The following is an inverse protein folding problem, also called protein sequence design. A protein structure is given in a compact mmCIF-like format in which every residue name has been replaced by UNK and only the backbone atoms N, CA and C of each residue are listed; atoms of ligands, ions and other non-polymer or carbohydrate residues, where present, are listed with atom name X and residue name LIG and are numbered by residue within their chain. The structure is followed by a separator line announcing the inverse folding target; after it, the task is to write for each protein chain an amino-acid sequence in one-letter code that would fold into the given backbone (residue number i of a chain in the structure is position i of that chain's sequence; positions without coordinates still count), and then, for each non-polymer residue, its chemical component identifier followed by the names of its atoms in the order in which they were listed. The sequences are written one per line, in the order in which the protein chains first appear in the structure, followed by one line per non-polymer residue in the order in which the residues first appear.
data_IF_786152272840
#
_entry.id   IF_786152272840
#
_cell.length_a   1.000
_cell.length_b   1.000
_cell.length_c   1.000
_cell.angle_alpha   90.00
_cell.angle_beta   90.00
_cell.angle_gamma   90.00
#
_symmetry.space_group_name_H-M   'P 1'
#
loop_
_entity.id
_entity.type
_entity.pdbx_description
1 polymer ?
#
# COMPACT_ATOMS: atom_id res chain seq x y z
N UNK A 1 -3.91 -1.10 19.07
CA UNK A 1 -3.78 -2.80 18.23
C UNK A 1 -2.01 -2.94 18.34
N UNK A 2 -1.36 -2.39 18.06
CA UNK A 2 -0.13 -3.00 18.06
C UNK A 2 0.65 -3.67 19.50
N UNK A 3 0.03 -2.65 20.41
CA UNK A 3 0.60 -3.21 22.07
C UNK A 3 0.13 -4.71 22.26
N UNK A 4 -1.09 -4.88 21.72
CA UNK A 4 -2.31 -6.16 22.52
C UNK A 4 -1.33 -7.28 21.34
N UNK A 5 -1.49 -7.25 20.58
CA UNK A 5 -0.40 -8.42 19.31
C UNK A 5 1.10 -8.32 19.86
N UNK A 6 1.26 -7.42 20.35
CA UNK A 6 2.58 -8.30 20.74
C UNK A 6 2.80 -8.94 21.98
N UNK A 7 1.59 -8.01 22.98
CA UNK A 7 1.48 -8.81 24.47
C UNK A 7 1.20 -10.09 24.44
N UNK A 8 0.14 -10.69 23.30
CA UNK A 8 -0.33 -11.69 22.84
C UNK A 8 0.58 -12.69 22.34
N UNK A 9 1.69 -11.96 21.32
CA UNK A 9 3.13 -13.06 20.98
C UNK A 9 3.78 -13.67 22.17
N UNK A 10 4.27 -12.87 22.49
CA UNK A 10 5.47 -13.17 23.80
C UNK A 10 4.68 -13.94 24.61
N UNK A 11 3.82 -13.87 25.25
CA UNK A 11 2.74 -14.94 26.23
C UNK A 11 2.58 -16.02 25.34
N UNK A 12 2.63 -15.89 24.49
CA UNK A 12 2.51 -17.71 23.42
C UNK A 12 3.70 -18.18 23.58
N UNK A 13 4.75 -17.48 22.92
CA UNK A 13 6.53 -17.85 23.45
C UNK A 13 5.98 -18.54 24.67
N UNK A 14 6.53 -17.85 25.76
CA UNK A 14 6.43 -18.27 27.15
C UNK A 14 5.84 -19.52 27.34
N UNK A 15 4.49 -19.84 26.84
CA UNK A 15 3.57 -20.89 26.99
C UNK A 15 4.42 -22.59 25.95
N UNK A 16 4.70 -21.87 25.03
CA UNK A 16 5.55 -22.94 24.29
C UNK A 16 6.69 -23.06 24.90
N UNK A 17 7.44 -22.18 25.63
CA UNK A 17 9.38 -22.34 26.56
C UNK A 17 8.45 -23.27 27.41
N UNK A 18 7.60 -22.96 28.48
CA UNK A 18 6.80 -23.52 29.55
C UNK A 18 6.81 -25.23 29.26
N UNK A 19 5.92 -25.39 27.84
CA UNK A 19 5.33 -26.70 27.62
C UNK A 19 6.68 -27.60 27.21
N UNK A 20 7.88 -26.59 26.71
CA UNK A 20 9.17 -27.61 26.38
C UNK A 20 10.09 -27.91 27.72
N UNK A 21 9.77 -27.16 28.32
CA UNK A 21 10.71 -27.25 29.71
C UNK A 21 9.94 -28.12 30.65
N UNK A 22 8.54 -28.35 30.58
CA UNK A 22 8.02 -29.77 31.15
C UNK A 22 8.37 -30.98 30.74
N UNK A 23 8.85 -30.52 29.42
CA UNK A 23 8.89 -31.48 28.69
C UNK A 23 10.12 -32.40 28.99
N UNK A 24 11.25 -31.64 28.92
CA UNK A 24 12.60 -31.85 29.56
C UNK A 24 12.75 -32.38 30.64
N UNK A 25 12.07 -31.93 31.40
CA UNK A 25 11.51 -31.83 32.84
C UNK A 25 11.52 -33.44 33.46
N UNK A 26 10.44 -33.57 32.58
CA UNK A 26 10.17 -35.25 32.61
C UNK A 26 10.82 -36.55 31.76
N UNK A 27 11.73 -35.89 30.71
CA UNK A 27 12.32 -36.55 30.26
C UNK A 27 13.67 -37.25 31.18
N UNK A 28 14.68 -36.13 31.73
CA UNK A 28 15.43 -35.70 32.44
C UNK A 28 15.25 -36.60 34.11
N UNK A 29 14.07 -36.80 34.56
CA UNK A 29 13.77 -37.23 36.28
C UNK A 29 13.07 -38.73 35.68
N UNK A 30 13.37 -39.32 34.59
CA UNK A 30 12.80 -40.38 34.36
C UNK A 30 11.25 -41.38 34.75
N UNK A 31 10.53 -39.84 34.89
CA UNK A 31 9.21 -40.09 34.70
C UNK A 31 8.81 -40.67 33.35
N UNK A 32 9.62 -40.52 32.14
CA UNK A 32 9.17 -41.04 30.90
C UNK A 32 9.04 -42.87 30.90
N UNK A 33 8.19 -43.08 31.86
CA UNK A 33 7.77 -44.68 31.91
C UNK A 33 6.21 -44.71 31.25
N UNK A 34 6.94 -45.51 30.26
CA UNK A 34 6.18 -46.26 28.69
C UNK A 34 4.38 -46.51 29.47
N UNK A 35 3.36 -45.64 29.56
CA UNK A 35 2.52 -46.10 30.12
C UNK A 35 1.31 -45.10 30.63
N UNK A 36 1.89 -43.83 31.04
CA UNK A 36 0.99 -42.01 31.50
C UNK A 36 0.86 -41.08 30.41
N UNK A 37 0.19 -41.57 29.41
CA UNK A 37 -0.75 -40.95 28.28
C UNK A 37 -0.99 -39.43 28.96
N UNK A 38 -1.91 -39.96 30.40
CA UNK A 38 -2.50 -38.44 30.83
C UNK A 38 -1.58 -37.39 31.41
N UNK A 39 -0.35 -37.42 31.38
CA UNK A 39 0.74 -35.79 32.08
C UNK A 39 0.75 -35.63 30.63
N UNK A 40 1.21 -36.27 29.43
CA UNK A 40 2.08 -35.59 28.34
C UNK A 40 1.20 -34.77 27.45
N UNK A 41 -0.53 -34.85 28.20
CA UNK A 41 -1.68 -34.01 27.83
C UNK A 41 -1.52 -32.43 27.71
N UNK A 42 -0.67 -32.23 28.87
CA UNK A 42 -0.55 -30.85 29.47
C UNK A 42 0.34 -30.14 28.82
N UNK A 43 1.66 -30.52 28.98
CA UNK A 43 2.51 -29.86 27.80
C UNK A 43 2.47 -29.45 26.88
N UNK A 44 1.39 -30.61 25.88
CA UNK A 44 1.25 -30.69 24.21
C UNK A 44 -0.20 -29.49 24.22
N UNK A 45 -0.78 -29.43 25.44
CA UNK A 45 -2.03 -28.55 25.48
C UNK A 45 -1.53 -27.10 25.31
N UNK A 46 -0.61 -26.91 26.08
CA UNK A 46 0.29 -25.29 26.52
C UNK A 46 0.86 -25.38 25.20
N UNK A 47 1.63 -25.95 24.93
CA UNK A 47 2.34 -26.37 23.56
C UNK A 47 1.34 -25.76 21.96
N UNK A 48 0.14 -26.33 22.36
CA UNK A 48 -0.17 -26.15 21.08
C UNK A 48 -1.19 -24.48 21.22
N UNK A 49 -1.74 -24.11 22.43
CA UNK A 49 -2.28 -22.55 23.05
C UNK A 49 -0.84 -21.55 22.69
N UNK A 50 0.02 -22.03 23.25
CA UNK A 50 1.23 -20.70 22.92
C UNK A 50 1.63 -20.80 21.19
N UNK A 51 1.17 -21.77 20.39
CA UNK A 51 1.52 -21.74 18.86
C UNK A 51 0.06 -20.99 18.19
N UNK A 52 -1.04 -21.65 18.57
CA UNK A 52 -2.22 -20.79 18.11
C UNK A 52 -1.51 -19.49 18.37
N UNK A 53 -1.77 -18.98 19.89
CA UNK A 53 -1.59 -17.70 20.10
C UNK A 53 -0.26 -16.29 19.55
N UNK A 54 0.56 -17.75 18.72
CA UNK A 54 2.05 -16.63 18.14
C UNK A 54 1.30 -16.76 16.35
N UNK A 55 0.72 -17.55 15.89
CA UNK A 55 0.20 -17.72 14.62
C UNK A 55 -1.18 -16.95 14.44
N UNK A 56 -2.16 -16.75 15.17
CA UNK A 56 -3.18 -16.23 15.54
C UNK A 56 -3.08 -14.61 15.01
N UNK A 57 -2.34 -13.75 15.02
CA UNK A 57 -1.80 -12.67 13.94
C UNK A 57 -1.49 -12.99 12.80
N UNK A 58 -0.75 -13.81 12.64
CA UNK A 58 -0.22 -13.87 11.06
C UNK A 58 -1.49 -14.82 10.35
N UNK A 59 -2.04 -15.23 10.58
CA UNK A 59 -3.89 -15.74 10.20
C UNK A 59 -4.66 -14.43 10.24
N UNK A 60 -4.60 -13.78 11.65
CA UNK A 60 -5.55 -12.28 11.19
C UNK A 60 -5.43 -11.38 9.91
N UNK A 61 -4.04 -11.38 9.92
CA UNK A 61 -3.65 -10.24 9.15
C UNK A 61 -4.09 -10.98 7.50
N UNK A 62 -3.74 -12.58 7.18
CA UNK A 62 -4.47 -13.09 5.91
C UNK A 62 -5.71 -13.50 5.96
N UNK A 63 -6.33 -13.56 6.72
CA UNK A 63 -8.18 -13.59 6.48
C UNK A 63 -8.86 -12.55 6.66
N UNK A 64 -8.51 -11.75 7.49
CA UNK A 64 -9.48 -10.80 7.62
C UNK A 64 -9.33 -9.88 6.09
N UNK A 65 -10.11 -9.70 5.02
CA UNK A 65 -10.66 -8.88 4.40
C UNK A 65 -10.57 -7.33 5.04
N UNK A 66 -9.59 -6.76 4.20
CA UNK A 66 -9.41 -5.13 4.88
C UNK A 66 -10.65 -4.91 4.03
N UNK A 67 -11.95 -3.97 5.09
CA UNK A 67 -12.42 -3.26 3.92
C UNK A 67 -12.04 -2.02 3.63
N UNK A 68 -12.05 -1.49 2.21
CA UNK A 68 -11.30 -0.38 1.39
C UNK A 68 -12.68 0.50 1.49
N UNK A 69 -13.52 -0.14 1.88
CA UNK A 69 -15.18 1.15 1.62
C UNK A 69 -15.43 0.58 0.18
N UNK A 70 -16.29 1.25 -0.74
CA UNK A 70 -16.33 1.30 -2.01
C UNK A 70 -15.27 1.49 -2.99
N UNK A 71 -14.81 1.22 -4.22
CA UNK A 71 -13.97 1.47 -5.44
C UNK A 71 -14.60 2.50 -5.56
N UNK A 72 -15.86 3.00 -5.88
CA UNK A 72 -16.44 4.27 -6.76
C UNK A 72 -17.41 4.66 -5.64
N UNK A 73 -16.60 6.20 -5.68
CA UNK A 73 -17.69 6.93 -4.83
C UNK A 73 -18.10 8.39 -5.99
N UNK A 74 -19.21 8.81 -5.05
CA UNK A 74 -19.72 10.48 -5.30
C UNK A 74 -19.54 11.03 -4.51
N UNK A 75 -18.94 12.28 -4.51
CA UNK A 75 -18.48 12.90 -3.47
C UNK A 75 -18.86 14.77 -4.46
N UNK A 76 -19.59 15.36 -4.14
CA UNK A 76 -20.62 16.46 -3.97
C UNK A 76 -21.14 16.39 -5.71
N UNK A 77 -21.05 15.59 -6.60
CA UNK A 77 -21.33 15.05 -7.85
C UNK A 77 -20.26 14.48 -8.81
N UNK A 78 -19.49 14.65 -8.38
CA UNK A 78 -17.98 14.19 -8.96
C UNK A 78 -17.59 12.90 -8.77
N UNK A 79 -17.21 12.06 -9.64
CA UNK A 79 -17.05 10.58 -9.12
C UNK A 79 -15.18 10.55 -9.06
N UNK A 80 -15.53 9.91 -7.84
CA UNK A 80 -14.13 9.47 -7.29
C UNK A 80 -13.99 8.61 -7.22
N UNK A 81 -12.55 7.78 -7.89
CA UNK A 81 -12.25 6.12 -7.87
C UNK A 81 -10.90 5.55 -7.22
N UNK A 82 -11.05 5.45 -5.95
CA UNK A 82 -9.70 4.38 -5.56
C UNK A 82 -9.59 3.04 -5.76
N UNK A 83 -8.60 2.92 -6.38
CA UNK A 83 -7.88 1.31 -6.96
C UNK A 83 -6.81 1.04 -5.82
N UNK A 84 -6.29 1.94 -5.01
CA UNK A 84 -5.59 1.79 -3.79
C UNK A 84 -5.38 0.71 -3.42
N UNK A 85 -4.34 -0.24 -3.25
CA UNK A 85 -5.01 -1.20 -2.01
C UNK A 85 -5.97 -2.60 -2.62
N UNK A 86 -6.55 -2.37 -3.33
CA UNK A 86 -7.67 -3.08 -3.95
C UNK A 86 -6.74 -4.45 -4.92
N UNK A 87 -7.47 -5.73 -5.50
CA UNK A 87 -7.38 -6.44 -6.07
C UNK A 87 -6.44 -5.99 -7.25
N UNK A 88 -5.46 -6.13 -7.43
CA UNK A 88 -3.69 -6.05 -8.85
C UNK A 88 -4.31 -6.46 -10.24
N UNK A 89 -5.96 -7.19 -10.42
CA UNK A 89 -6.16 -7.85 -11.79
C UNK A 89 -6.46 -7.30 -12.44
N UNK A 90 -7.24 -5.94 -12.49
CA UNK A 90 -7.57 -5.44 -13.21
C UNK A 90 -7.83 -3.47 -13.37
N UNK A 91 -7.40 -2.91 -13.89
CA UNK A 91 -7.42 -1.43 -13.97
C UNK A 91 -8.72 -1.02 -15.02
N UNK A 92 -8.86 -2.32 -15.85
CA UNK A 92 -10.14 -2.52 -17.21
C UNK A 92 -11.46 -1.58 -16.52
N UNK A 93 -11.62 -1.42 -15.35
CA UNK A 93 -12.84 -0.76 -14.60
C UNK A 93 -12.78 0.41 -15.05
N UNK A 94 -11.93 1.80 -14.99
CA UNK A 94 -11.42 3.35 -15.69
C UNK A 94 -12.23 3.49 -17.10
N UNK A 95 -12.43 2.10 -17.97
CA UNK A 95 -12.85 2.15 -18.89
C UNK A 95 -14.18 3.02 -18.73
N UNK A 96 -15.09 1.93 -17.59
CA UNK A 96 -16.72 2.05 -17.44
C UNK A 96 -16.65 3.70 -16.49
N UNK A 97 -15.66 4.36 -16.59
CA UNK A 97 -15.75 5.73 -15.92
C UNK A 97 -15.10 6.84 -16.60
N UNK A 98 -15.31 7.11 -17.69
CA UNK A 98 -14.51 8.12 -18.55
C UNK A 98 -14.40 9.86 -17.94
N UNK A 99 -15.78 9.85 -17.14
CA UNK A 99 -16.04 11.30 -16.09
C UNK A 99 -15.52 11.56 -14.91
N UNK A 100 -14.52 10.53 -14.50
CA UNK A 100 -13.52 10.36 -13.15
C UNK A 100 -12.82 11.95 -13.19
N UNK A 101 -12.77 12.37 -11.88
CA UNK A 101 -11.97 13.40 -11.24
C UNK A 101 -10.80 13.26 -10.04
N UNK A 102 -11.18 12.41 -9.48
CA UNK A 102 -10.45 11.89 -8.44
C UNK A 102 -10.21 10.43 -8.95
N UNK A 103 -9.08 10.30 -8.98
CA UNK A 103 -8.69 9.00 -9.04
C UNK A 103 -7.45 8.66 -8.39
N UNK A 104 -7.28 7.25 -7.37
CA UNK A 104 -6.18 7.32 -6.51
C UNK A 104 -5.75 5.79 -7.11
N UNK A 105 -4.50 5.32 -7.62
CA UNK A 105 -3.72 4.13 -7.85
C UNK A 105 -2.55 3.95 -7.35
N UNK A 106 -2.88 4.53 -6.10
CA UNK A 106 -0.86 4.29 -5.43
C UNK A 106 -0.76 2.78 -4.90
N UNK A 107 -0.65 2.03 -6.05
CA UNK A 107 0.04 0.53 -5.89
C UNK A 107 1.27 0.26 -6.88
N UNK A 108 2.35 -1.13 -6.38
CA UNK A 108 3.74 -0.83 -6.90
C UNK A 108 3.25 -1.91 -8.46
N UNK A 109 2.12 -1.85 -8.76
CA UNK A 109 2.07 -2.76 -9.76
C UNK A 109 1.46 -1.93 -11.01
N UNK A 110 1.42 -0.38 -10.48
CA UNK A 110 0.86 0.59 -11.56
C UNK A 110 2.51 0.74 -12.29
N UNK A 111 2.06 0.62 -14.10
CA UNK A 111 3.52 0.91 -14.63
C UNK A 111 3.32 1.84 -15.49
N UNK A 112 3.94 2.39 -16.51
CA UNK A 112 3.51 3.38 -17.77
C UNK A 112 2.46 2.60 -18.22
N UNK A 113 2.33 1.43 -18.66
CA UNK A 113 1.52 0.61 -19.47
C UNK A 113 -0.02 1.20 -18.62
N UNK A 114 0.15 0.99 -17.55
CA UNK A 114 -1.41 1.07 -16.77
C UNK A 114 -1.92 2.34 -16.70
N UNK A 115 -1.11 3.75 -17.33
CA UNK A 115 -1.68 4.70 -17.60
C UNK A 115 -2.62 5.06 -18.94
N UNK A 116 -2.53 3.80 -19.95
CA UNK A 116 -3.27 3.75 -20.91
C UNK A 116 -4.68 4.01 -21.20
N UNK A 117 -5.09 3.37 -19.17
CA UNK A 117 -6.45 3.07 -19.08
C UNK A 117 -6.84 4.36 -18.60
N UNK A 118 -6.29 5.80 -19.01
CA UNK A 118 -6.58 6.93 -18.17
C UNK A 118 -6.39 7.92 -19.22
N UNK A 119 -6.13 7.55 -20.74
CA UNK A 119 -5.89 8.21 -21.20
C UNK A 119 -7.45 8.84 -22.19
N UNK A 120 -7.93 10.19 -22.14
CA UNK A 120 -8.61 10.78 -22.41
C UNK A 120 -9.59 11.09 -21.21
N UNK A 121 -9.24 10.90 -20.10
CA UNK A 121 -10.35 11.17 -18.85
C UNK A 121 -10.20 12.56 -18.60
N UNK A 122 -10.70 13.03 -19.84
CA UNK A 122 -10.39 14.68 -19.51
C UNK A 122 -11.20 15.40 -18.45
N UNK A 123 -11.48 14.76 -17.77
CA UNK A 123 -12.57 15.54 -16.60
C UNK A 123 -11.68 15.15 -15.15
N UNK A 124 -10.34 14.37 -15.24
CA UNK A 124 -9.18 14.04 -14.46
C UNK A 124 -8.50 15.46 -13.87
N UNK A 125 -8.89 15.23 -12.64
CA UNK A 125 -7.73 16.43 -11.85
C UNK A 125 -7.50 16.51 -10.45
N UNK A 126 -7.53 15.23 -9.88
CA UNK A 126 -6.50 14.57 -8.89
C UNK A 126 -6.34 13.16 -9.43
N UNK A 127 -4.90 12.85 -9.25
CA UNK A 127 -4.09 11.86 -9.55
C UNK A 127 -3.42 11.19 -8.70
N UNK A 128 -3.78 10.30 -7.99
CA UNK A 128 -2.28 9.41 -7.00
C UNK A 128 -1.87 8.28 -7.85
N UNK A 129 -0.29 8.29 -7.66
CA UNK A 129 0.31 7.36 -8.64
C UNK A 129 1.49 7.10 -7.56
N UNK A 130 1.15 6.99 -6.04
CA UNK A 130 2.54 7.42 -4.98
C UNK A 130 2.98 5.66 -5.54
N UNK A 131 3.60 5.41 -5.03
CA UNK A 131 4.64 4.45 -4.99
C UNK A 131 4.48 3.14 -6.18
N UNK A 132 4.12 3.84 -7.27
CA UNK A 132 4.26 2.83 -8.31
C UNK A 132 5.54 2.73 -9.24
N UNK A 133 5.37 2.40 -10.43
CA UNK A 133 6.46 2.17 -11.16
C UNK A 133 6.59 2.88 -12.07
N UNK A 134 5.62 3.89 -12.25
CA UNK A 134 5.57 4.85 -13.28
C UNK A 134 6.98 5.98 -13.39
N UNK A 135 7.73 6.11 -14.50
CA UNK A 135 8.33 6.45 -15.13
C UNK A 135 8.14 7.40 -15.69
N UNK A 136 9.58 8.23 -16.73
CA UNK A 136 8.98 9.55 -17.31
C UNK A 136 8.25 9.21 -18.77
N UNK A 137 8.47 8.08 -19.08
CA UNK A 137 8.22 7.64 -20.27
C UNK A 137 6.54 7.60 -20.12
N UNK A 138 5.91 7.39 -18.94
CA UNK A 138 4.53 7.36 -18.67
C UNK A 138 3.95 8.83 -18.55
N UNK A 139 4.53 9.49 -18.26
CA UNK A 139 4.19 10.82 -18.01
C UNK A 139 3.94 11.44 -19.43
N UNK A 140 4.05 11.02 -20.51
CA UNK A 140 3.66 11.42 -21.95
C UNK A 140 1.92 11.29 -21.92
N UNK A 141 1.71 10.92 -21.97
CA UNK A 141 -0.26 10.32 -21.20
C UNK A 141 -0.72 11.46 -20.31
N UNK A 142 -0.28 11.82 -19.35
CA UNK A 142 -0.49 12.77 -17.78
C UNK A 142 -0.37 14.03 -19.15
N UNK A 143 0.39 14.26 -19.63
CA UNK A 143 0.44 15.76 -20.85
C UNK A 143 -0.92 16.22 -21.31
N UNK A 144 -1.17 15.16 -21.59
CA UNK A 144 -2.65 14.78 -22.29
C UNK A 144 -3.95 15.33 -21.56
N UNK A 145 -4.06 15.10 -20.12
CA UNK A 145 -4.68 15.49 -19.54
C UNK A 145 -4.81 17.05 -18.44
N UNK A 146 -4.95 18.00 -19.34
CA UNK A 146 -4.59 19.43 -19.66
C UNK A 146 -5.69 19.95 -18.36
N UNK A 147 -6.69 18.92 -18.02
CA UNK A 147 -7.38 19.70 -16.28
C UNK A 147 -6.90 18.96 -14.99
N UNK A 148 -5.46 18.08 -15.32
CA UNK A 148 -4.69 18.06 -13.96
C UNK A 148 -4.26 18.68 -13.01
N UNK A 149 -5.01 19.29 -11.60
CA UNK A 149 -4.50 20.38 -10.57
C UNK A 149 -3.72 19.67 -9.48
N UNK A 150 -4.03 18.05 -9.70
CA UNK A 150 -2.93 17.75 -8.40
C UNK A 150 -2.45 16.30 -9.04
N UNK A 151 -1.28 16.10 -8.86
CA UNK A 151 -0.53 15.02 -9.23
C UNK A 151 0.23 14.40 -8.19
N UNK A 152 0.14 13.30 -7.49
CA UNK A 152 0.88 12.34 -6.44
C UNK A 152 1.75 11.48 -6.78
N UNK A 153 3.56 11.81 -6.76
CA UNK A 153 4.22 10.75 -7.47
C UNK A 153 5.83 10.26 -6.70
N UNK A 154 4.97 10.54 -5.29
CA UNK A 154 5.78 10.15 -4.50
C UNK A 154 6.46 8.80 -4.30
N UNK A 155 7.82 8.27 -4.58
CA UNK A 155 8.43 7.09 -4.63
C UNK A 155 8.45 6.56 -6.05
N UNK A 156 8.13 6.98 -7.41
CA UNK A 156 8.12 6.78 -8.64
C UNK A 156 9.33 6.81 -9.10
N UNK A 157 9.66 6.78 -10.42
CA UNK A 157 11.04 6.66 -11.11
C UNK A 157 11.09 7.61 -11.77
N UNK A 158 10.24 8.75 -11.73
CA UNK A 158 10.06 10.11 -12.29
C UNK A 158 11.37 11.13 -12.28
N UNK A 159 12.37 12.01 -12.84
CA UNK A 159 13.26 12.50 -12.92
C UNK A 159 13.07 14.00 -13.42
N UNK A 160 13.94 15.09 -13.52
CA UNK A 160 14.34 16.16 -13.68
C UNK A 160 13.71 16.16 -15.21
N UNK A 161 13.90 14.74 -15.91
CA UNK A 161 13.56 14.83 -17.68
C UNK A 161 11.90 15.32 -17.52
N UNK A 162 11.11 14.35 -17.27
CA UNK A 162 9.66 13.97 -17.22
C UNK A 162 9.01 15.14 -16.20
N UNK A 163 9.68 15.43 -15.50
CA UNK A 163 8.30 16.78 -14.76
C UNK A 163 9.23 18.19 -15.97
N UNK A 164 10.12 18.43 -16.42
CA UNK A 164 10.42 19.44 -17.34
C UNK A 164 9.90 19.37 -18.86
N UNK A 165 9.52 18.01 -19.04
CA UNK A 165 9.21 17.88 -20.73
C UNK A 165 7.34 17.65 -20.92
N UNK A 166 6.59 16.83 -19.93
CA UNK A 166 5.58 16.68 -19.34
C UNK A 166 4.77 17.14 -18.62
N UNK A 167 5.53 17.23 -17.19
CA UNK A 167 4.34 18.04 -16.40
C UNK A 167 4.40 19.78 -16.60
N UNK A 168 5.55 19.75 -16.74
CA UNK A 168 5.33 21.55 -17.10
C UNK A 168 4.24 22.33 -17.78
N UNK A 169 4.46 21.31 -18.96
CA UNK A 169 3.39 21.88 -19.69
C UNK A 169 1.64 21.71 -19.11
N UNK A 170 1.60 21.06 -18.39
CA UNK A 170 0.10 21.04 -17.69
C UNK A 170 -0.43 22.73 -17.48
N UNK A 171 -1.29 23.58 -18.16
CA UNK A 171 -1.42 24.33 -17.57
C UNK A 171 -2.62 25.12 -16.57
N UNK A 172 -2.54 23.77 -16.03
CA UNK A 172 -3.50 23.89 -14.91
C UNK A 172 -3.13 22.91 -13.33
N UNK A 173 -2.23 22.41 -13.59
CA UNK A 173 -1.08 21.88 -12.89
C UNK A 173 -0.82 22.67 -11.37
N UNK A 174 -1.22 22.46 -10.02
CA UNK A 174 -1.01 23.08 -9.29
C UNK A 174 0.11 22.42 -7.80
N UNK A 175 -0.19 21.50 -7.94
CA UNK A 175 0.30 20.82 -6.20
C UNK A 175 0.83 19.41 -7.35
N UNK A 176 2.45 18.84 -6.66
CA UNK A 176 3.11 17.79 -6.91
C UNK A 176 3.23 17.23 -5.18
N UNK A 177 3.25 16.32 -5.29
CA UNK A 177 4.19 15.75 -4.95
C UNK A 177 5.45 14.74 -5.15
N UNK A 178 6.53 14.98 -5.41
CA UNK A 178 7.89 14.65 -6.00
C UNK A 178 8.41 13.94 -4.41
N UNK A 179 8.40 13.78 -3.09
CA UNK A 179 8.88 12.91 -1.96
C UNK A 179 9.61 11.43 -2.92
N UNK A 180 10.73 11.25 -2.82
CA UNK A 180 11.35 10.40 -2.89
C UNK A 180 11.53 9.85 -4.77
N UNK A 181 11.68 10.88 -4.89
CA UNK A 181 11.97 11.03 -6.65
C UNK A 181 13.24 10.90 -6.76
N UNK A 182 13.31 11.13 -8.15
CA UNK A 182 14.75 11.48 -8.48
C UNK A 182 14.87 13.18 -9.22
N UNK A 183 13.73 13.78 -8.98
CA UNK A 183 13.53 15.41 -9.44
C UNK A 183 14.78 16.22 -8.48
N UNK A 184 15.35 17.23 -8.82
CA UNK A 184 16.12 18.11 -8.20
C UNK A 184 15.53 18.97 -7.31
N UNK A 185 15.74 19.87 -6.31
CA UNK A 185 15.03 20.73 -5.96
C UNK A 185 15.12 21.98 -7.38
N UNK A 186 16.13 21.88 -8.13
CA UNK A 186 16.62 22.92 -9.16
C UNK A 186 15.30 22.68 -10.09
N UNK A 187 14.96 21.77 -10.65
CA UNK A 187 13.85 21.58 -11.62
C UNK A 187 12.70 22.00 -11.07
N UNK A 188 12.43 21.67 -9.34
CA UNK A 188 10.93 21.89 -8.63
C UNK A 188 11.09 23.70 -8.33
N UNK A 189 11.98 24.55 -8.13
CA UNK A 189 12.26 25.63 -8.37
C UNK A 189 11.77 26.40 -9.78
N UNK A 190 12.12 25.64 -10.68
CA UNK A 190 11.89 25.81 -12.60
C UNK A 190 10.07 25.52 -12.56
N UNK A 191 10.27 24.79 -12.06
CA UNK A 191 8.49 24.30 -12.13
C UNK A 191 7.53 25.47 -11.48
N UNK A 192 8.11 25.72 -10.37
CA UNK A 192 7.27 26.72 -9.12
C UNK A 192 7.09 27.95 -10.21
N UNK A 193 8.28 28.39 -10.52
CA UNK A 193 8.03 29.42 -11.24
C UNK A 193 7.53 29.76 -12.69
N UNK A 194 7.59 28.91 -13.18
CA UNK A 194 6.74 28.67 -14.70
C UNK A 194 5.50 28.85 -14.35
N UNK A 195 4.38 28.90 -13.20
CA UNK A 195 3.38 28.96 -13.07
C UNK A 195 2.69 29.52 -12.05
N UNK A 196 1.78 30.38 -11.64
CA UNK A 196 1.39 30.66 -10.90
C UNK A 196 0.74 29.65 -9.74
N UNK A 197 0.74 30.02 -8.47
CA UNK A 197 0.19 29.04 -7.43
C UNK A 197 0.77 27.26 -7.26
N UNK A 198 1.82 27.42 -8.27
CA UNK A 198 2.47 25.93 -8.56
C UNK A 198 3.02 25.39 -6.97
N UNK A 199 2.57 24.60 -5.75
CA UNK A 199 3.21 24.05 -4.62
C UNK A 199 3.79 22.60 -4.84
N UNK A 200 4.68 22.30 -4.43
CA UNK A 200 5.62 20.90 -4.57
C UNK A 200 6.12 20.55 -3.52
N UNK A 201 6.20 19.18 -3.25
CA UNK A 201 6.33 18.33 -2.16
C UNK A 201 7.46 17.59 -2.42
N UNK A 202 8.63 17.95 -1.57
CA UNK A 202 9.84 17.37 -1.02
C UNK A 202 10.67 15.98 -0.70
#
# INVERSE_FOLDING_TARGET
MYLATELLFYSGLILMLAGLAWLLVMFVSGHFVLGHWGRLKWPLVMMAMGFAAVVTPAIYTRIGDVDLGPRVKLVQGEKHITLTGWDRDSYAILAQHPETTVLQMANADVTDQTLDYIEGMANLRELDLNDSQVSDDGLDKLALLTGLEVIRLRATKVTDVGLEQHLSRLPNLKRLDLRGTSVSDAAIATWKQAGEGRRALQ
#
